data_IF_845363465194
#
_entry.id   IF_845363465194
#
_cell.length_a   1.000
_cell.length_b   1.000
_cell.length_c   1.000
_cell.angle_alpha   90.00
_cell.angle_beta   90.00
_cell.angle_gamma   90.00
#
_symmetry.space_group_name_H-M   'P 1'
#
loop_
_entity.id
_entity.type
_entity.pdbx_description
1 polymer ?
#
# COMPACT_ATOMS: atom_id res chain seq x y z
N UNK A 1 -8.21 -5.97 23.83
CA UNK A 1 -7.58 -4.47 22.96
C UNK A 1 -7.61 -4.90 21.62
N UNK A 2 -7.55 -4.23 20.56
CA UNK A 2 -7.93 -4.44 19.22
C UNK A 2 -8.29 -3.10 18.58
N UNK A 3 -7.66 -2.77 17.22
CA UNK A 3 -7.83 -1.40 16.54
C UNK A 3 -8.49 -1.28 15.47
N UNK A 4 -9.02 -2.81 15.11
CA UNK A 4 -10.31 -3.00 14.31
C UNK A 4 -11.33 -3.59 15.14
N UNK A 5 -12.42 -2.84 15.57
CA UNK A 5 -13.61 -3.93 16.41
C UNK A 5 -14.55 -4.80 15.78
N UNK A 6 -14.85 -3.73 14.13
CA UNK A 6 -16.02 -4.54 13.65
C UNK A 6 -14.73 -5.20 11.88
N UNK A 7 -15.37 -7.00 11.63
CA UNK A 7 -14.68 -7.06 10.66
C UNK A 7 -15.74 -7.14 9.43
N UNK A 8 -15.79 -6.59 8.56
CA UNK A 8 -16.83 -7.13 7.52
C UNK A 8 -16.44 -7.92 6.32
N UNK A 9 -17.24 -9.04 5.87
CA UNK A 9 -16.90 -10.34 4.73
C UNK A 9 -17.25 -9.55 3.73
N UNK A 10 -16.77 -8.98 3.12
CA UNK A 10 -17.14 -8.71 1.35
C UNK A 10 -18.20 -7.97 1.13
N UNK A 11 -19.56 -8.31 1.79
CA UNK A 11 -20.74 -7.23 1.86
C UNK A 11 -20.72 -6.40 2.99
N UNK A 12 -21.36 -5.44 3.39
CA UNK A 12 -21.24 -4.76 4.69
C UNK A 12 -22.61 -5.14 5.52
N UNK A 13 -23.21 -5.92 5.39
CA UNK A 13 -24.36 -6.85 5.91
C UNK A 13 -23.41 -8.16 6.91
N UNK A 14 -22.76 -8.53 6.48
CA UNK A 14 -21.90 -9.98 7.13
C UNK A 14 -20.45 -9.40 7.88
N UNK A 15 -20.87 -9.45 8.95
CA UNK A 15 -19.17 -8.78 9.76
C UNK A 15 -19.13 -9.54 10.94
N UNK A 16 -18.03 -9.74 11.17
CA UNK A 16 -17.62 -10.24 13.16
C UNK A 16 -17.65 -9.13 13.62
N UNK A 17 -18.47 -8.51 14.42
CA UNK A 17 -18.07 -7.41 15.68
C UNK A 17 -17.74 -7.74 17.01
N UNK A 18 -16.87 -6.92 17.84
CA UNK A 18 -17.06 -7.11 19.19
C UNK A 18 -18.45 -6.27 19.69
N UNK A 19 -19.25 -6.59 19.61
CA UNK A 19 -20.38 -5.33 20.31
C UNK A 19 -20.96 -6.56 20.88
N UNK A 20 -21.13 -7.56 21.07
CA UNK A 20 -21.89 -8.19 22.07
C UNK A 20 -20.86 -7.95 23.60
N UNK A 21 -21.56 -7.25 24.66
CA UNK A 21 -20.94 -7.16 26.01
C UNK A 21 -20.58 -8.29 26.98
N UNK A 22 -21.63 -9.42 26.51
CA UNK A 22 -21.45 -10.74 26.97
C UNK A 22 -20.05 -11.67 26.88
N UNK A 23 -19.85 -11.36 26.26
CA UNK A 23 -18.32 -11.81 25.28
C UNK A 23 -17.54 -11.16 25.05
N UNK A 24 -17.49 -9.65 25.46
CA UNK A 24 -15.97 -8.94 25.24
C UNK A 24 -16.51 -7.93 26.54
N UNK A 25 -17.07 -7.22 26.90
CA UNK A 25 -17.37 -6.53 27.95
C UNK A 25 -17.54 -4.99 27.65
N UNK A 26 -17.81 -4.10 28.20
CA UNK A 26 -17.66 -2.74 27.75
C UNK A 26 -16.84 -2.18 27.61
N UNK A 27 -16.59 -1.62 25.78
CA UNK A 27 -15.59 -0.49 26.14
C UNK A 27 -15.51 0.39 27.11
N UNK A 28 -13.85 0.37 27.59
CA UNK A 28 -13.55 1.01 28.75
C UNK A 28 -12.68 2.38 28.11
N UNK A 29 -12.05 2.42 27.35
CA UNK A 29 -11.29 3.21 26.78
C UNK A 29 -11.64 3.39 24.95
N UNK A 30 -11.11 4.37 24.43
CA UNK A 30 -11.19 4.36 22.68
C UNK A 30 -10.52 5.49 22.22
N UNK A 31 -9.02 4.93 21.61
CA UNK A 31 -8.46 6.21 20.71
C UNK A 31 -8.24 6.01 19.14
N UNK A 32 -9.05 6.92 18.42
CA UNK A 32 -9.31 6.90 17.04
C UNK A 32 -7.95 7.77 16.42
N UNK A 33 -7.62 7.58 15.20
CA UNK A 33 -6.79 7.73 14.49
C UNK A 33 -6.72 9.37 14.57
N UNK A 34 -8.13 10.03 14.03
CA UNK A 34 -8.05 11.26 14.89
C UNK A 34 -7.44 12.21 15.72
N UNK A 35 -8.06 11.32 16.71
CA UNK A 35 -7.44 11.71 18.54
C UNK A 35 -5.82 11.20 18.57
N UNK A 36 -5.53 10.27 17.88
CA UNK A 36 -3.87 10.83 17.88
C UNK A 36 -2.98 11.33 17.06
N UNK A 37 -3.56 11.86 15.92
CA UNK A 37 -3.15 13.11 15.29
C UNK A 37 -3.41 14.28 15.72
N UNK A 38 -4.85 14.56 16.54
CA UNK A 38 -4.42 15.90 17.31
C UNK A 38 -3.99 15.97 18.25
N UNK A 39 -3.68 14.76 18.91
CA UNK A 39 -3.23 14.87 20.15
C UNK A 39 -1.80 15.56 20.48
N UNK A 40 -1.69 16.37 21.62
CA UNK A 40 -0.51 17.36 21.79
C UNK A 40 0.17 17.05 22.90
N UNK A 41 1.19 16.34 22.69
CA UNK A 41 2.36 16.07 21.08
C UNK A 41 1.37 15.03 20.37
N UNK A 42 1.52 15.07 19.02
CA UNK A 42 0.79 13.92 18.46
C UNK A 42 1.25 12.41 18.52
N UNK A 43 0.66 11.13 18.80
CA UNK A 43 0.87 10.02 18.87
C UNK A 43 1.29 9.49 17.72
N UNK A 44 0.80 9.54 16.26
CA UNK A 44 0.69 9.52 15.16
C UNK A 44 0.61 10.50 14.14
N UNK A 45 1.55 10.21 12.90
CA UNK A 45 1.63 11.22 11.97
C UNK A 45 0.23 11.33 11.32
N UNK A 46 -0.22 12.05 10.69
CA UNK A 46 -1.63 12.60 9.60
C UNK A 46 -0.65 11.43 8.27
N UNK A 47 -2.04 11.46 7.52
CA UNK A 47 -1.82 10.99 6.19
C UNK A 47 -2.43 11.02 4.67
N UNK A 48 -2.01 11.06 3.80
CA UNK A 48 -2.61 11.19 2.32
C UNK A 48 -2.84 9.94 1.70
N UNK A 49 -4.02 9.94 1.20
CA UNK A 49 -4.58 8.60 0.08
C UNK A 49 -4.13 9.31 -1.14
N UNK A 50 -2.90 8.72 -1.98
CA UNK A 50 -2.60 9.48 -3.36
C UNK A 50 -2.86 8.11 -4.48
N UNK A 51 -3.86 8.87 -5.18
CA UNK A 51 -4.27 7.85 -5.69
C UNK A 51 -3.88 7.94 -7.71
N UNK A 52 -3.60 7.01 -8.41
CA UNK A 52 -2.95 7.18 -9.60
C UNK A 52 -3.90 6.89 -10.66
N UNK A 53 -4.78 7.34 -11.14
CA UNK A 53 -5.35 6.84 -12.77
C UNK A 53 -4.37 6.20 -13.53
N UNK A 54 -4.62 4.61 -14.17
CA UNK A 54 -3.69 4.79 -15.13
C UNK A 54 -5.17 4.02 -16.29
N UNK A 55 -5.13 5.05 -17.42
CA UNK A 55 -6.39 4.43 -18.20
C UNK A 55 -6.23 3.35 -19.15
N UNK A 56 -6.92 2.55 -19.53
CA UNK A 56 -6.66 1.84 -20.45
C UNK A 56 -5.82 2.32 -21.62
N UNK A 57 -5.56 2.98 -22.56
CA UNK A 57 -4.93 3.90 -23.74
C UNK A 57 -3.36 3.99 -23.13
N UNK A 58 -3.30 4.38 -22.03
CA UNK A 58 -1.94 4.76 -21.33
C UNK A 58 -1.30 3.10 -20.66
N UNK A 59 -2.25 2.24 -20.85
CA UNK A 59 -1.81 0.72 -20.51
C UNK A 59 -0.85 0.31 -21.74
N UNK A 60 -1.96 0.16 -23.20
CA UNK A 60 -1.76 0.06 -24.14
C UNK A 60 -0.71 0.49 -24.47
N UNK A 61 -0.45 2.25 -24.80
CA UNK A 61 0.98 2.66 -25.10
C UNK A 61 2.10 2.26 -23.91
N UNK A 62 2.26 1.75 -22.72
CA UNK A 62 2.97 1.07 -22.42
C UNK A 62 3.33 0.03 -22.77
N UNK A 63 2.13 -1.21 -22.99
CA UNK A 63 2.91 -2.37 -23.61
C UNK A 63 2.90 -2.47 -24.84
N UNK A 64 2.89 -1.05 -25.78
CA UNK A 64 3.71 -1.13 -27.29
C UNK A 64 5.45 -0.51 -27.08
N UNK A 65 5.58 0.20 -26.13
CA UNK A 65 6.74 0.76 -25.55
C UNK A 65 8.08 -0.34 -25.64
N UNK A 66 9.32 0.26 -26.15
CA UNK A 66 9.91 -0.77 -26.46
C UNK A 66 10.56 -0.98 -24.78
N UNK A 67 10.40 -0.17 -24.01
CA UNK A 67 10.96 0.14 -22.55
C UNK A 67 10.23 -1.37 -22.14
N UNK A 68 9.13 -1.17 -22.40
CA UNK A 68 8.47 -2.49 -21.12
C UNK A 68 8.91 -3.52 -22.00
N UNK A 69 9.11 -4.24 -23.39
CA UNK A 69 9.16 -5.29 -24.44
C UNK A 69 10.72 -5.35 -24.01
N UNK A 70 11.83 -4.55 -23.54
CA UNK A 70 12.69 -4.83 -22.68
C UNK A 70 12.72 -5.65 -21.42
N UNK A 71 11.77 -5.09 -20.58
CA UNK A 71 12.02 -5.55 -19.45
C UNK A 71 10.87 -6.51 -19.49
N UNK A 72 10.49 -7.28 -19.81
CA UNK A 72 9.66 -8.37 -20.30
C UNK A 72 10.66 -9.21 -20.82
N UNK A 73 11.66 -8.86 -21.37
CA UNK A 73 12.30 -9.99 -22.01
C UNK A 73 13.42 -10.24 -20.86
N UNK A 74 13.49 -9.98 -19.80
CA UNK A 74 14.24 -9.58 -18.57
C UNK A 74 13.57 -10.54 -17.54
N UNK A 75 12.33 -10.53 -17.01
CA UNK A 75 10.80 -10.56 -16.44
C UNK A 75 9.68 -11.71 -17.24
N UNK A 76 9.76 -12.41 -16.77
CA UNK A 76 8.53 -13.17 -17.58
C UNK A 76 7.41 -13.17 -16.79
N UNK A 77 6.18 -13.35 -17.12
CA UNK A 77 4.75 -13.21 -16.86
C UNK A 77 4.85 -11.81 -15.79
N UNK A 78 5.24 -10.49 -16.55
CA UNK A 78 4.67 -9.36 -16.19
C UNK A 78 3.49 -8.78 -17.53
N UNK A 79 2.53 -7.58 -16.38
CA UNK A 79 1.68 -7.19 -17.17
C UNK A 79 2.01 -6.14 -17.18
N UNK A 80 1.60 -5.07 -18.37
CA UNK A 80 1.51 -3.64 -18.47
C UNK A 80 1.21 -2.70 -17.44
N UNK A 81 0.01 -3.16 -16.73
CA UNK A 81 -0.35 -2.91 -15.41
C UNK A 81 0.33 -3.00 -14.63
N UNK A 82 1.31 -3.90 -14.45
CA UNK A 82 2.08 -3.73 -12.79
C UNK A 82 3.61 -3.15 -13.33
N UNK A 83 3.71 -2.97 -14.61
CA UNK A 83 4.94 -1.85 -15.02
C UNK A 83 4.03 -0.71 -14.72
N UNK A 84 3.27 -0.45 -15.07
CA UNK A 84 2.52 1.33 -15.25
C UNK A 84 2.50 1.44 -13.66
N UNK A 85 2.22 0.45 -12.96
CA UNK A 85 1.89 0.35 -11.34
C UNK A 85 3.53 0.97 -11.15
N UNK A 86 4.23 0.86 -11.26
CA UNK A 86 5.79 0.17 -10.97
C UNK A 86 6.59 1.76 -11.16
N UNK A 87 6.35 2.42 -12.66
CA UNK A 87 6.53 3.75 -12.63
C UNK A 87 5.70 4.76 -12.30
N UNK A 88 4.45 4.66 -11.85
CA UNK A 88 3.23 5.58 -11.03
C UNK A 88 4.25 5.45 -9.22
N UNK A 89 4.73 4.35 -8.74
CA UNK A 89 5.50 4.44 -7.22
C UNK A 89 6.84 5.46 -7.68
N UNK A 90 7.67 4.91 -8.38
CA UNK A 90 8.64 5.79 -8.83
C UNK A 90 8.33 7.33 -9.28
N UNK A 91 6.95 8.00 -9.96
CA UNK A 91 6.56 9.33 -10.15
C UNK A 91 6.38 9.55 -8.39
N UNK A 92 5.99 8.85 -8.01
CA UNK A 92 5.45 9.23 -6.29
C UNK A 92 6.54 9.46 -5.41
N UNK A 93 7.81 8.18 -5.48
CA UNK A 93 8.47 8.75 -4.58
C UNK A 93 9.57 9.66 -4.90
N UNK A 94 9.70 10.26 -6.70
CA UNK A 94 10.21 11.46 -6.94
C UNK A 94 9.58 12.63 -6.51
N UNK A 95 8.12 12.54 -7.04
CA UNK A 95 7.13 13.84 -6.23
C UNK A 95 7.27 14.23 -4.78
N UNK A 96 6.88 13.03 -4.33
CA UNK A 96 6.84 13.20 -3.08
C UNK A 96 7.82 13.21 -1.60
N UNK A 97 8.96 12.86 -2.71
CA UNK A 97 10.17 12.81 -2.07
C UNK A 97 10.41 11.57 -0.72
N UNK A 98 9.61 10.41 -0.92
CA UNK A 98 9.55 9.12 0.11
C UNK A 98 11.36 8.74 0.41
N UNK A 99 11.48 8.49 1.41
CA UNK A 99 12.67 8.00 1.98
C UNK A 99 12.46 6.13 1.49
N UNK A 100 11.38 5.70 2.53
CA UNK A 100 11.21 4.65 2.51
C UNK A 100 9.57 3.76 1.98
N UNK A 101 9.74 3.06 1.45
CA UNK A 101 8.31 2.53 0.58
C UNK A 101 8.26 1.39 1.09
N UNK A 102 6.95 0.73 1.29
CA UNK A 102 6.44 -0.70 1.29
C UNK A 102 5.74 -0.70 0.13
N UNK A 103 5.56 -2.07 -0.65
CA UNK A 103 4.84 -2.61 -1.37
C UNK A 103 4.03 -3.42 -1.29
N UNK A 104 2.84 -4.20 -1.09
CA UNK A 104 2.73 -5.19 -0.79
C UNK A 104 1.40 -5.51 -1.99
N UNK A 105 2.11 -7.35 -2.09
CA UNK A 105 1.71 -7.98 -3.43
C UNK A 105 0.66 -9.03 -2.94
N UNK A 106 -0.44 -9.50 -3.93
CA UNK A 106 -1.20 -10.86 -3.60
C UNK A 106 -0.21 -12.03 -3.58
N UNK A 107 1.04 -12.42 -4.86
CA UNK A 107 1.35 -13.78 -4.34
C UNK A 107 3.13 -13.21 -4.36
N UNK A 108 3.82 -13.89 -3.77
CA UNK A 108 5.61 -14.34 -3.76
C UNK A 108 6.11 -13.81 -5.18
N UNK A 109 5.69 -14.18 -5.81
CA UNK A 109 6.00 -13.94 -7.91
C UNK A 109 5.95 -12.79 -8.26
N UNK A 110 4.74 -11.84 -8.02
CA UNK A 110 4.34 -10.86 -7.98
C UNK A 110 5.53 -9.83 -7.38
N UNK A 111 5.41 -9.74 -5.87
CA UNK A 111 6.22 -9.03 -4.93
C UNK A 111 8.09 -9.03 -5.17
N UNK A 112 8.09 -10.11 -5.80
CA UNK A 112 9.89 -10.57 -6.87
C UNK A 112 10.16 -9.88 -7.86
N UNK A 113 8.91 -10.40 -8.93
CA UNK A 113 8.85 -9.16 -10.02
C UNK A 113 8.49 -8.01 -9.96
N UNK A 114 8.27 -7.28 -9.02
CA UNK A 114 7.71 -5.86 -8.94
C UNK A 114 9.29 -5.75 -8.78
N UNK A 115 10.02 -6.37 -7.51
CA UNK A 115 11.44 -6.03 -7.45
C UNK A 115 12.56 -5.76 -8.41
N UNK A 116 12.08 -7.01 -9.42
CA UNK A 116 13.15 -6.99 -10.20
C UNK A 116 13.11 -5.59 -11.10
N UNK A 117 11.67 -5.27 -11.22
CA UNK A 117 10.67 -4.08 -12.29
C UNK A 117 11.97 -2.79 -12.05
N UNK A 118 11.84 -2.72 -10.34
CA UNK A 118 12.56 -1.54 -9.83
C UNK A 118 14.20 -1.08 -10.17
N UNK A 119 14.54 -2.40 -10.76
CA UNK A 119 16.04 -2.06 -11.12
C UNK A 119 16.09 -2.03 -12.69
N UNK A 120 14.90 -2.65 -13.10
CA UNK A 120 15.06 -2.06 -14.42
C UNK A 120 14.45 -0.68 -15.35
N UNK A 121 13.77 -0.45 -14.45
CA UNK A 121 12.96 0.90 -14.38
C UNK A 121 14.01 1.80 -14.60
N UNK A 122 15.11 1.92 -13.30
CA UNK A 122 16.18 2.49 -13.41
C UNK A 122 16.99 2.90 -14.74
N UNK A 123 17.46 1.79 -15.16
CA UNK A 123 17.96 1.57 -16.91
C UNK A 123 16.73 2.18 -17.56
N UNK A 124 15.86 1.82 -17.67
CA UNK A 124 15.29 2.20 -19.10
C UNK A 124 14.26 3.45 -18.62
N UNK A 125 14.45 4.56 -17.75
CA UNK A 125 13.98 5.74 -17.37
C UNK A 125 15.42 6.54 -16.30
N UNK A 126 15.95 7.41 -16.98
CA UNK A 126 17.32 7.86 -16.03
C UNK A 126 17.09 9.20 -15.66
N UNK A 127 15.65 9.79 -15.54
CA UNK A 127 15.06 10.25 -15.32
C UNK A 127 14.85 10.17 -13.35
N UNK A 128 15.07 8.59 -13.55
CA UNK A 128 14.60 8.44 -12.39
C UNK A 128 16.05 7.75 -11.52
N UNK A 129 15.79 8.53 -10.21
CA UNK A 129 17.26 7.78 -9.46
C UNK A 129 17.23 6.66 -9.47
N UNK A 130 18.38 5.51 -9.31
CA UNK A 130 18.37 4.64 -8.32
C UNK A 130 17.76 4.36 -7.41
N UNK A 131 16.90 3.25 -6.65
CA UNK A 131 16.48 2.74 -5.25
C UNK A 131 17.12 1.58 -4.97
N UNK A 132 17.28 1.76 -3.65
CA UNK A 132 17.39 -0.10 -2.98
C UNK A 132 16.63 -0.93 -3.02
N UNK A 133 16.54 -1.78 -3.33
CA UNK A 133 15.24 -2.36 -3.32
C UNK A 133 15.35 -3.90 -2.23
N UNK A 134 14.14 -4.30 -1.23
CA UNK A 134 14.37 -4.81 -0.45
C UNK A 134 13.50 -6.17 -0.57
N UNK A 135 13.08 -7.59 -0.48
CA UNK A 135 12.20 -7.98 -0.55
C UNK A 135 12.33 -9.17 0.61
N UNK A 136 11.12 -9.48 1.01
CA UNK A 136 10.44 -10.31 2.40
C UNK A 136 9.29 -11.14 1.81
N UNK A 137 9.73 -12.75 2.34
CA UNK A 137 8.19 -13.37 2.13
C UNK A 137 7.82 -14.30 2.84
N UNK A 138 6.47 -14.90 3.18
CA UNK A 138 6.60 -15.91 3.91
C UNK A 138 7.38 -17.51 3.78
N UNK A 139 8.18 -17.25 2.41
CA UNK A 139 8.97 -18.25 2.45
C UNK A 139 10.08 -18.32 2.66
N UNK A 140 10.92 -17.03 3.02
CA UNK A 140 11.76 -17.23 3.55
C UNK A 140 12.82 -17.37 4.73
N UNK A 141 13.51 -17.75 5.15
CA UNK A 141 13.98 -17.74 6.62
C UNK A 141 13.99 -17.24 7.53
N UNK A 142 14.00 -17.13 8.75
CA UNK A 142 13.36 -15.98 9.58
C UNK A 142 14.86 -15.24 9.98
N UNK A 143 16.52 -16.09 9.60
CA UNK A 143 17.12 -15.07 9.54
C UNK A 143 17.60 -14.79 8.21
N UNK A 144 17.50 -14.91 6.93
CA UNK A 144 17.16 -14.07 6.09
C UNK A 144 16.17 -12.67 6.01
N UNK A 145 14.81 -13.35 6.23
CA UNK A 145 13.77 -12.39 6.31
C UNK A 145 14.66 -11.22 7.59
N UNK A 146 15.06 -11.33 8.78
CA UNK A 146 15.60 -10.51 9.29
C UNK A 146 16.86 -9.94 9.03
N UNK A 147 17.42 -10.31 8.14
CA UNK A 147 18.61 -9.68 7.45
C UNK A 147 18.20 -8.34 6.70
N UNK A 148 17.26 -9.22 5.54
CA UNK A 148 17.01 -8.39 5.11
C UNK A 148 16.04 -6.74 5.73
N UNK A 149 15.26 -6.53 6.63
CA UNK A 149 14.79 -5.91 7.35
C UNK A 149 15.71 -4.85 8.31
N UNK A 150 17.13 -5.40 8.70
CA UNK A 150 17.85 -4.67 9.40
C UNK A 150 18.85 -3.74 8.12
N UNK A 151 19.04 -4.73 6.58
CA UNK A 151 19.32 -3.83 5.70
C UNK A 151 18.58 -2.62 5.46
N UNK A 152 17.36 -2.67 5.53
CA UNK A 152 16.10 -2.22 4.63
C UNK A 152 15.92 -0.60 6.07
N UNK A 153 16.18 -0.96 7.35
CA UNK A 153 16.69 0.20 8.60
C UNK A 153 17.59 0.98 8.33
N UNK A 154 18.60 0.35 7.87
CA UNK A 154 19.95 0.88 7.96
C UNK A 154 20.02 1.71 6.78
N UNK A 155 19.42 1.63 5.48
CA UNK A 155 18.88 2.15 4.22
C UNK A 155 17.88 2.99 3.84
N UNK A 156 17.88 3.42 2.33
CA UNK A 156 16.59 3.84 2.28
C UNK A 156 16.72 3.25 1.10
N UNK A 157 14.80 2.97 0.74
CA UNK A 157 14.57 1.98 -0.68
C UNK A 157 12.97 1.63 -0.56
N UNK A 158 12.88 1.12 -0.95
CA UNK A 158 11.75 0.37 -1.32
C UNK A 158 11.93 -1.42 -0.94
N UNK A 159 10.52 -2.11 -0.11
CA UNK A 159 10.65 -3.49 0.38
C UNK A 159 9.65 -4.04 -0.04
N UNK A 160 9.93 -4.86 -0.96
CA UNK A 160 8.13 -5.99 -1.33
C UNK A 160 8.28 -6.57 -0.31
N UNK A 161 6.79 -7.36 -0.60
CA UNK A 161 6.25 -7.97 0.62
C UNK A 161 5.04 -8.98 -0.04
N UNK A 162 4.84 -10.35 -0.12
CA UNK A 162 3.69 -10.64 0.00
C UNK A 162 3.40 -11.62 1.61
N UNK A 163 2.43 -11.31 1.73
CA UNK A 163 1.40 -11.53 3.38
C UNK A 163 2.74 -11.85 4.30
N UNK A 164 3.81 -11.09 4.44
CA UNK A 164 4.41 -11.54 5.83
C UNK A 164 4.67 -9.89 6.47
N UNK A 165 4.39 -8.91 6.66
CA UNK A 165 4.81 -8.31 7.28
C UNK A 165 3.21 -6.95 7.93
N UNK A 166 2.04 -8.16 7.84
CA UNK A 166 0.87 -7.97 8.49
C UNK A 166 1.05 -7.79 9.96
N UNK A 167 1.85 -8.89 10.89
CA UNK A 167 1.82 -8.86 12.43
C UNK A 167 3.25 -9.01 12.80
N UNK A 168 3.60 -8.73 14.06
CA UNK A 168 5.17 -9.33 14.84
C UNK A 168 6.40 -8.44 14.36
N UNK A 169 6.51 -7.75 13.42
CA UNK A 169 7.57 -7.24 12.43
C UNK A 169 7.91 -5.80 12.91
N UNK A 170 8.96 -5.57 13.63
CA UNK A 170 9.50 -3.60 13.81
C UNK A 170 9.86 -3.77 12.35
N UNK A 171 9.34 -2.73 12.37
CA UNK A 171 9.86 -2.05 10.53
C UNK A 171 10.62 -0.13 10.87
N UNK A 172 11.29 0.02 10.16
CA UNK A 172 12.20 1.16 10.50
C UNK A 172 11.10 2.45 9.79
N UNK A 173 10.62 3.69 10.13
CA UNK A 173 10.16 4.60 9.73
C UNK A 173 10.07 4.43 8.68
N UNK A 174 8.61 4.34 8.11
CA UNK A 174 8.16 4.07 6.52
C UNK A 174 7.52 5.25 6.25
N UNK A 175 7.55 5.96 5.04
CA UNK A 175 6.67 6.89 5.20
C UNK A 175 5.78 6.73 3.81
N UNK A 176 5.78 5.78 3.23
CA UNK A 176 4.85 5.28 1.98
C UNK A 176 4.38 3.89 1.90
N UNK A 177 3.11 3.01 2.00
CA UNK A 177 3.02 1.80 1.64
C UNK A 177 2.09 2.05 0.30
N UNK A 178 2.32 1.30 -0.50
CA UNK A 178 1.50 0.75 -1.89
C UNK A 178 1.09 -0.34 -1.89
N UNK A 179 -0.37 -0.66 -1.91
CA UNK A 179 -1.18 -1.17 -2.38
C UNK A 179 -1.11 -1.75 -4.30
N UNK A 180 -0.41 -2.29 -4.18
CA UNK A 180 -0.44 -2.59 -5.97
C UNK A 180 -1.42 -3.25 -6.30
N UNK A 181 -2.09 -4.33 -6.19
CA UNK A 181 -2.83 -5.29 -6.07
C UNK A 181 -4.07 -5.26 -4.90
N UNK A 182 -5.14 -5.31 -5.81
CA UNK A 182 -6.16 -5.00 -4.46
C UNK A 182 -6.30 -5.85 -3.56
N UNK A 183 -6.17 -4.93 -2.11
CA UNK A 183 -6.45 -6.44 -0.64
C UNK A 183 -7.64 -5.93 0.00
N UNK A 184 -8.44 -7.22 0.22
CA UNK A 184 -9.60 -7.63 0.19
C UNK A 184 -9.57 -7.21 1.56
N UNK A 185 -8.68 -7.81 2.33
CA UNK A 185 -8.22 -7.38 3.81
C UNK A 185 -8.03 -6.37 4.53
N UNK A 186 -9.74 -6.06 4.98
CA UNK A 186 -9.43 -4.29 5.87
C UNK A 186 -8.36 -4.55 7.02
N UNK A 187 -8.12 -5.37 7.50
CA UNK A 187 -7.31 -5.45 8.78
C UNK A 187 -5.69 -5.28 8.04
N UNK A 188 -5.56 -6.40 7.18
CA UNK A 188 -4.41 -5.74 6.33
C UNK A 188 -4.25 -4.30 5.99
N UNK A 189 -5.27 -3.61 5.55
CA UNK A 189 -5.01 -2.59 4.93
C UNK A 189 -4.68 -1.26 6.22
N UNK A 190 -5.58 -1.54 7.12
CA UNK A 190 -4.94 -0.96 8.66
C UNK A 190 -3.56 -1.47 9.18
N UNK A 191 -3.75 -1.87 9.27
CA UNK A 191 -2.46 -2.98 9.90
C UNK A 191 -0.83 -1.93 8.72
N UNK A 192 -0.85 -2.90 7.51
CA UNK A 192 -0.45 -2.00 6.34
C UNK A 192 -0.26 -0.37 6.56
N UNK A 193 -0.81 0.33 6.94
CA UNK A 193 -1.34 2.14 7.00
C UNK A 193 -0.62 2.42 8.23
N UNK A 194 -0.85 1.77 9.31
CA UNK A 194 -0.61 2.42 10.62
C UNK A 194 1.03 2.04 10.70
N UNK A 195 1.91 0.96 9.48
CA UNK A 195 3.41 1.51 9.48
C UNK A 195 3.41 2.76 8.79
N UNK A 196 3.04 3.19 8.11
CA UNK A 196 3.36 4.10 7.25
C UNK A 196 2.81 5.53 8.54
N UNK A 197 2.15 5.24 9.44
CA UNK A 197 1.64 6.17 10.39
C UNK A 197 2.51 6.84 11.68
N UNK A 198 3.15 5.80 11.88
CA UNK A 198 4.16 5.64 13.16
C UNK A 198 5.19 6.98 13.17
N UNK A 199 5.30 7.26 13.89
CA UNK A 199 6.32 9.13 14.40
C UNK A 199 7.56 8.70 13.35
N UNK A 200 8.19 9.90 12.64
CA UNK A 200 9.26 9.80 12.62
C UNK A 200 10.25 10.73 12.36
N UNK A 201 11.17 10.99 12.07
CA UNK A 201 11.94 12.37 12.66
C UNK A 201 11.48 13.12 11.45
N UNK A 202 11.04 14.39 11.29
CA UNK A 202 11.38 14.77 9.68
C UNK A 202 9.94 14.69 9.22
N UNK A 203 9.14 13.36 9.64
CA UNK A 203 7.91 12.80 8.83
C UNK A 203 6.76 14.28 8.94
N UNK A 204 6.25 14.44 8.24
CA UNK A 204 4.72 15.21 7.95
C UNK A 204 3.72 14.03 7.63
N UNK A 205 4.02 13.70 7.33
CA UNK A 205 2.99 12.36 6.36
C UNK A 205 2.80 11.40 6.31
N UNK A 206 2.36 9.99 6.74
CA UNK A 206 2.25 9.03 5.79
C UNK A 206 1.38 8.60 4.80
N UNK A 207 2.05 8.36 3.73
CA UNK A 207 1.17 8.32 2.12
C UNK A 207 1.12 6.57 2.01
N UNK A 208 -0.54 6.57 1.09
CA UNK A 208 -0.84 5.53 0.86
C UNK A 208 -1.33 5.41 -0.50
N UNK A 209 -0.42 4.35 -0.88
CA UNK A 209 -0.42 4.14 -2.87
C UNK A 209 -1.59 3.78 -3.25
N UNK A 210 -2.12 3.98 -3.73
CA UNK A 210 -3.49 2.94 -4.94
C UNK A 210 -3.53 3.13 -6.23
N UNK A 211 -3.18 2.47 -6.64
CA UNK A 211 -3.37 2.25 -8.44
C UNK A 211 -5.18 2.20 -8.51
N UNK A 212 -5.82 3.25 -9.78
CA UNK A 212 -7.13 3.49 -10.06
C UNK A 212 -6.83 2.69 -11.71
N UNK A 213 -7.29 1.77 -11.86
CA UNK A 213 -7.37 1.35 -13.49
C UNK A 213 -8.94 1.80 -13.92
N UNK A 214 -8.80 2.51 -15.25
CA UNK A 214 -10.32 3.19 -15.52
C UNK A 214 -10.17 2.72 -16.81
N UNK A 215 -11.01 2.01 -16.96
CA UNK A 215 -11.78 1.52 -18.30
C UNK A 215 -12.24 3.14 -19.04
N UNK A 216 -12.15 2.52 -20.39
CA UNK A 216 -12.65 3.68 -21.52
C UNK A 216 -14.22 3.92 -21.42
N UNK A 217 -14.82 3.28 -20.56
CA UNK A 217 -16.02 4.11 -20.77
C UNK A 217 -16.60 5.65 -20.28
N UNK A 218 -17.05 5.62 -20.94
CA UNK A 218 -17.54 7.36 -21.30
C UNK A 218 -18.39 7.75 -20.83
N UNK A 219 -19.26 7.22 -19.53
CA UNK A 219 -19.97 7.38 -18.86
C UNK A 219 -19.16 7.32 -17.51
N UNK A 220 -19.50 8.10 -16.42
CA UNK A 220 -18.78 8.92 -15.25
C UNK A 220 -19.72 7.67 -14.18
N UNK A 221 -21.19 7.15 -14.28
CA UNK A 221 -21.91 6.41 -13.60
C UNK A 221 -21.56 5.13 -13.71
N UNK A 222 -21.11 4.45 -14.77
CA UNK A 222 -20.24 3.48 -15.04
C UNK A 222 -18.73 3.17 -14.56
N UNK A 223 -18.03 4.27 -14.25
CA UNK A 223 -16.52 4.30 -13.92
C UNK A 223 -16.63 4.28 -12.68
N UNK A 224 -17.79 4.30 -11.59
CA UNK A 224 -18.24 3.88 -10.08
C UNK A 224 -18.29 2.81 -10.00
N UNK A 225 -18.70 1.66 -11.10
CA UNK A 225 -18.78 0.42 -11.00
C UNK A 225 -17.09 -0.46 -11.52
N UNK A 226 -16.51 0.46 -11.52
CA UNK A 226 -14.98 -0.09 -12.15
C UNK A 226 -14.24 -0.63 -11.16
N UNK A 227 -14.12 -1.50 -11.27
CA UNK A 227 -13.04 -2.19 -10.56
C UNK A 227 -11.68 -1.48 -9.35
N UNK A 228 -11.11 -0.60 -10.35
CA UNK A 228 -10.34 0.50 -9.67
C UNK A 228 -10.82 1.74 -8.39
N UNK A 229 -12.29 1.75 -8.93
CA UNK A 229 -12.81 2.63 -7.26
C UNK A 229 -13.52 1.99 -6.15
N UNK A 230 -13.93 0.73 -6.71
CA UNK A 230 -14.02 -0.20 -5.32
C UNK A 230 -12.32 -0.84 -4.38
N UNK A 231 -11.30 -0.62 -4.64
CA UNK A 231 -10.20 -0.46 -4.09
C UNK A 231 -9.64 0.66 -3.11
N UNK A 232 -9.94 1.81 -3.32
CA UNK A 232 -9.96 3.00 -2.99
C UNK A 232 -11.05 3.00 -2.12
N UNK A 233 -12.18 2.63 -2.21
CA UNK A 233 -13.28 2.69 -0.96
C UNK A 233 -13.20 1.60 -0.44
N UNK A 234 -12.74 0.61 -0.82
CA UNK A 234 -12.28 -0.14 0.38
C UNK A 234 -11.06 -0.18 1.09
N UNK A 235 -10.42 0.62 0.87
CA UNK A 235 -8.73 1.18 1.51
C UNK A 235 -9.42 2.60 2.66
N UNK A 236 -10.12 3.53 1.91
CA UNK A 236 -10.75 4.42 2.33
C UNK A 236 -12.45 4.19 3.51
N UNK A 237 -12.77 2.99 3.23
CA UNK A 237 -13.51 2.37 4.20
C UNK A 237 -12.69 1.59 5.27
N UNK A 238 -11.85 1.22 4.71
CA UNK A 238 -10.93 -0.01 6.23
C UNK A 238 -10.24 1.38 6.93
N UNK A 239 -9.93 2.52 6.69
CA UNK A 239 -9.40 3.71 7.84
C UNK A 239 -10.29 4.07 7.65
N UNK A 240 -11.88 4.58 7.67
CA UNK A 240 -12.69 5.21 8.24
C UNK A 240 -13.58 4.46 9.58
N UNK A 241 -13.29 2.99 9.45
CA UNK A 241 -13.34 2.54 11.17
C UNK A 241 -12.47 2.44 11.71
N UNK A 242 -11.32 3.71 11.66
CA UNK A 242 -10.41 4.05 12.70
C UNK A 242 -10.28 5.36 12.55
N UNK A 243 -10.80 6.25 11.73
CA UNK A 243 -11.04 7.53 11.28
C UNK A 243 -11.99 8.43 11.49
N UNK A 244 -12.85 8.71 12.23
CA UNK A 244 -14.01 9.26 12.26
C UNK A 244 -14.38 10.20 10.86
N UNK A 245 -13.61 10.73 10.42
CA UNK A 245 -13.40 12.06 9.71
C UNK A 245 -12.92 11.75 8.46
N UNK A 246 -13.40 10.60 8.01
CA UNK A 246 -13.53 9.93 6.90
C UNK A 246 -15.35 9.79 6.27
N UNK A 247 -16.18 9.29 7.34
CA UNK A 247 -17.49 9.17 7.06
C UNK A 247 -18.09 10.28 7.65
N UNK A 248 -17.75 11.18 7.82
CA UNK A 248 -18.19 13.02 8.18
C UNK A 248 -18.20 13.71 6.74
N UNK A 249 -17.81 13.53 5.73
CA UNK A 249 -17.91 13.88 3.99
C UNK A 249 -18.87 13.13 3.28
#
# INVERSE_FOLDING_TARGET
MTATERLFRGDEDEYLSMDDPRDYGNIIYQLSFKEAINSKPPIISDYKVITFGISEPEIEEVYKSNKYIQVQKEIKNITAREFATAIALRKAIKKLKISNAISFHRSILRAENFRQQQELITKVYPDYQPIKTFHVSGAMPTNQRASQMRLFAESKGLMTNARCLTEGVDLPAIDCVCFTDPKRSRVDIVQATGRALRLSKGKKFGYILIPIFVSKSQDPNEAAEDSGFEEVIATVGALSTQDTRIADY
#
